data_IF_463017686889
#
_entry.id   IF_463017686889
#
_cell.length_a   1.000
_cell.length_b   1.000
_cell.length_c   1.000
_cell.angle_alpha   90.00
_cell.angle_beta   90.00
_cell.angle_gamma   90.00
#
_symmetry.space_group_name_H-M   'P 1'
#
loop_
_entity.id
_entity.type
_entity.pdbx_description
1 polymer ?
#
# COMPACT_ATOMS: atom_id res chain seq x y z
N UNK A 1 20.23 -23.71 0.39
CA UNK A 1 18.99 -23.75 0.37
C UNK A 1 18.59 -22.27 0.30
N UNK A 2 18.24 -21.86 -1.07
CA UNK A 2 17.65 -20.52 -1.28
C UNK A 2 16.30 -20.33 -0.15
N UNK A 3 16.37 -19.30 0.55
CA UNK A 3 15.50 -18.57 1.63
C UNK A 3 14.21 -18.26 0.22
N UNK A 4 12.76 -18.69 0.68
CA UNK A 4 11.59 -19.40 0.04
C UNK A 4 10.82 -18.08 0.33
N UNK A 5 11.32 -16.97 1.08
CA UNK A 5 10.67 -15.61 2.07
C UNK A 5 11.34 -14.45 1.93
N UNK A 6 10.86 -13.25 2.03
CA UNK A 6 11.69 -12.12 1.92
C UNK A 6 11.69 -11.76 3.86
N UNK A 7 11.28 -12.67 4.52
CA UNK A 7 11.90 -12.81 5.88
C UNK A 7 10.77 -12.06 7.05
N UNK A 8 11.31 -11.29 7.98
CA UNK A 8 11.02 -10.72 8.89
C UNK A 8 10.43 -9.23 7.85
N UNK A 9 9.68 -8.42 8.14
CA UNK A 9 9.14 -7.25 7.24
C UNK A 9 8.21 -6.18 8.05
N UNK A 10 8.36 -5.16 8.31
CA UNK A 10 7.45 -4.04 9.32
C UNK A 10 6.82 -3.10 8.01
N UNK A 11 5.66 -2.91 8.74
CA UNK A 11 4.87 -1.72 8.01
C UNK A 11 5.33 -0.63 8.56
N UNK A 12 5.78 0.18 7.31
CA UNK A 12 5.76 1.60 7.25
C UNK A 12 4.76 2.82 6.89
N UNK A 13 4.91 3.87 7.00
CA UNK A 13 4.00 4.95 7.40
C UNK A 13 4.56 6.10 6.17
N UNK A 14 3.84 6.58 5.70
CA UNK A 14 4.40 7.83 4.82
C UNK A 14 2.76 8.84 5.11
N UNK A 15 3.73 9.98 5.45
CA UNK A 15 2.68 11.12 5.81
C UNK A 15 2.37 12.07 4.31
N UNK A 16 1.00 12.28 3.83
CA UNK A 16 0.50 13.11 2.75
C UNK A 16 0.41 14.81 3.42
N UNK A 17 0.99 15.08 3.44
CA UNK A 17 0.67 16.75 4.05
C UNK A 17 -0.48 17.65 3.40
N UNK A 18 0.15 17.68 1.94
CA UNK A 18 -0.53 18.21 1.12
C UNK A 18 -2.18 17.83 1.40
N UNK A 19 -3.44 18.85 1.02
CA UNK A 19 -4.95 18.20 0.98
C UNK A 19 -4.89 17.77 -0.35
N UNK A 20 -5.50 16.15 -0.45
CA UNK A 20 -6.16 15.35 -1.64
C UNK A 20 -7.76 15.80 -1.69
N UNK A 21 -7.92 16.69 -2.58
CA UNK A 21 -9.34 16.69 -3.43
C UNK A 21 -10.19 15.35 -3.44
N UNK A 22 -11.09 14.94 -3.19
CA UNK A 22 -11.85 13.97 -3.76
C UNK A 22 -12.56 14.30 -5.09
N UNK A 23 -13.19 13.00 -5.66
CA UNK A 23 -13.84 12.91 -6.58
C UNK A 23 -15.16 13.21 -5.98
N UNK A 24 -15.49 12.97 -4.52
CA UNK A 24 -17.01 13.65 -4.04
C UNK A 24 -16.86 15.21 -3.87
N UNK A 25 -15.45 15.80 -3.98
CA UNK A 25 -15.20 17.67 -4.20
C UNK A 25 -15.52 17.84 -2.76
N UNK A 26 -14.58 16.54 -1.71
CA UNK A 26 -14.61 16.75 -0.28
C UNK A 26 -13.48 16.40 -0.62
N UNK A 27 -12.21 17.32 0.71
CA UNK A 27 -10.68 17.27 0.83
C UNK A 27 -10.40 16.66 2.20
N UNK A 28 -9.70 15.81 1.86
CA UNK A 28 -9.11 15.12 3.11
C UNK A 28 -7.78 15.98 3.21
N UNK A 29 -7.13 15.86 4.59
CA UNK A 29 -5.72 16.57 5.13
C UNK A 29 -5.41 15.16 5.90
N UNK A 30 -4.01 15.84 5.65
CA UNK A 30 -2.78 14.76 6.13
C UNK A 30 -3.00 13.47 6.44
N UNK A 31 -3.04 12.38 5.50
CA UNK A 31 -3.22 11.24 4.77
C UNK A 31 -1.83 10.70 5.10
N UNK A 32 -2.10 9.59 6.11
CA UNK A 32 -1.35 8.48 6.11
C UNK A 32 -1.32 7.37 5.84
N UNK A 33 -0.28 6.78 5.05
CA UNK A 33 -0.37 5.46 4.34
C UNK A 33 0.72 4.41 4.65
N UNK A 34 -0.23 3.59 5.16
CA UNK A 34 0.74 2.12 5.50
C UNK A 34 0.76 1.44 4.15
N UNK A 35 2.16 0.97 4.16
CA UNK A 35 2.47 -0.07 3.23
C UNK A 35 4.11 -0.97 3.98
N UNK A 36 3.86 -1.77 2.60
CA UNK A 36 5.21 -2.61 2.51
C UNK A 36 6.40 -2.70 1.71
N UNK A 37 7.66 -3.18 2.22
CA UNK A 37 8.18 -2.86 0.48
C UNK A 37 8.68 -4.53 0.48
N UNK A 38 9.11 -4.76 -0.81
CA UNK A 38 9.85 -6.09 -0.74
C UNK A 38 11.15 -6.07 -1.62
N UNK A 39 12.58 -6.47 -1.23
CA UNK A 39 13.29 -6.34 -2.58
C UNK A 39 13.34 -5.11 -2.20
N UNK A 40 14.90 -4.71 -3.74
CA UNK A 40 15.66 -3.53 -3.23
C UNK A 40 15.16 -2.76 -4.94
N UNK A 41 15.07 -1.24 -4.60
CA UNK A 41 14.74 -0.75 -5.95
C UNK A 41 16.19 -0.05 -6.77
N UNK A 42 16.40 -0.18 -7.77
CA UNK A 42 17.69 -0.22 -8.48
C UNK A 42 17.44 1.42 -8.67
N UNK A 43 18.97 1.85 -9.24
CA UNK A 43 19.46 3.16 -9.22
C UNK A 43 18.35 3.59 -10.55
N UNK A 44 18.21 3.21 -11.32
CA UNK A 44 17.13 3.49 -12.63
C UNK A 44 16.25 3.92 -12.30
N UNK A 45 15.61 3.17 -10.80
CA UNK A 45 13.97 3.24 -10.33
C UNK A 45 13.12 3.14 -11.41
N UNK A 46 13.77 1.46 -12.07
CA UNK A 46 12.22 1.08 -13.02
C UNK A 46 12.08 -0.52 -13.32
N UNK A 47 12.64 -0.91 -11.71
CA UNK A 47 12.57 -2.14 -11.43
C UNK A 47 11.18 -2.45 -10.63
N UNK A 48 9.87 -1.15 -10.20
CA UNK A 48 9.20 -0.64 -9.46
C UNK A 48 7.96 -1.94 -9.66
N UNK A 49 7.47 -2.49 -8.24
CA UNK A 49 5.97 -3.46 -8.70
C UNK A 49 4.77 -2.86 -7.92
N UNK A 50 4.09 -2.24 -8.36
CA UNK A 50 3.20 -1.91 -7.61
C UNK A 50 2.14 -3.25 -7.24
N UNK A 51 1.96 -3.68 -5.84
CA UNK A 51 0.10 -4.41 -5.73
C UNK A 51 -0.66 -3.89 -5.04
N UNK A 52 -1.64 -3.85 -5.42
CA UNK A 52 -3.39 -3.24 -5.08
C UNK A 52 -3.88 -4.88 -4.66
N UNK A 53 -4.46 -4.64 -3.11
CA UNK A 53 -4.97 -5.43 -2.47
C UNK A 53 -6.10 -5.51 -2.66
N UNK A 54 -7.11 -6.57 -2.37
CA UNK A 54 -8.68 -7.01 -2.29
C UNK A 54 -9.08 -6.38 -1.26
N UNK A 55 -10.83 -5.82 -1.11
CA UNK A 55 -11.14 -5.09 -0.01
C UNK A 55 -10.68 -5.63 1.54
N UNK A 56 -10.50 -7.24 1.65
CA UNK A 56 -9.94 -7.80 2.81
C UNK A 56 -8.77 -7.51 3.34
N UNK A 57 -7.81 -7.00 2.02
CA UNK A 57 -6.38 -7.19 2.38
C UNK A 57 -5.89 -5.99 3.18
N UNK A 58 -4.88 -6.20 3.33
CA UNK A 58 -3.52 -4.94 3.81
C UNK A 58 -2.46 -4.79 3.22
N UNK A 59 -1.44 -3.90 3.90
CA UNK A 59 -0.17 -4.14 3.03
C UNK A 59 0.51 -5.24 3.21
N UNK A 60 0.68 -6.11 4.21
CA UNK A 60 1.55 -7.14 4.69
C UNK A 60 0.97 -8.22 3.70
N UNK A 61 1.60 -8.55 2.12
CA UNK A 61 1.54 -9.11 1.06
C UNK A 61 2.69 -10.47 1.17
N UNK A 62 3.47 -9.94 1.75
CA UNK A 62 4.40 -10.97 2.25
C UNK A 62 5.45 -11.13 3.19
N UNK A 63 5.96 -12.09 3.64
CA UNK A 63 6.72 -11.95 5.00
C UNK A 63 6.36 -12.41 6.37
N UNK A 64 6.66 -11.76 7.39
CA UNK A 64 6.58 -11.82 8.68
C UNK A 64 6.71 -10.72 9.60
N UNK A 65 5.36 -10.41 10.11
CA UNK A 65 5.98 -9.87 11.48
C UNK A 65 5.90 -10.91 12.77
N UNK A 66 6.92 -9.82 13.10
CA UNK A 66 7.25 -10.55 14.65
C UNK A 66 6.43 -10.88 15.28
N UNK A 67 6.02 -12.03 15.51
CA UNK A 67 5.13 -12.68 16.51
C UNK A 67 4.03 -13.18 15.60
N UNK A 68 4.27 -13.28 14.24
CA UNK A 68 2.74 -13.60 13.12
C UNK A 68 2.75 -15.08 13.40
N UNK A 69 1.83 -15.74 13.26
CA UNK A 69 1.48 -17.01 13.20
C UNK A 69 1.49 -17.60 11.63
N UNK A 70 0.92 -16.74 10.85
CA UNK A 70 1.14 -16.63 9.63
C UNK A 70 1.54 -15.61 8.14
N UNK A 71 2.46 -15.92 7.21
CA UNK A 71 2.92 -15.13 6.76
C UNK A 71 1.40 -13.76 5.76
N UNK A 72 2.39 -12.98 4.93
CA UNK A 72 1.69 -12.15 3.98
C UNK A 72 0.92 -13.14 3.07
N UNK A 73 -0.71 -12.62 2.89
CA UNK A 73 -1.76 -12.96 2.47
C UNK A 73 -1.10 -13.14 0.83
N UNK A 74 -0.34 -12.88 0.16
CA UNK A 74 0.64 -13.61 -1.50
C UNK A 74 1.97 -13.94 -0.76
N UNK A 75 2.41 -14.61 -0.41
CA UNK A 75 3.84 -15.08 0.97
C UNK A 75 3.98 -16.10 -0.79
N UNK A 76 2.92 -16.61 -0.83
CA UNK A 76 3.10 -17.67 -2.18
C UNK A 76 3.54 -17.42 -3.52
N UNK A 77 3.45 -15.94 -3.94
CA UNK A 77 3.48 -15.59 -5.21
C UNK A 77 4.35 -14.33 -4.88
N UNK A 78 5.16 -13.39 -3.97
CA UNK A 78 6.01 -12.71 -3.85
C UNK A 78 7.44 -13.08 -2.53
N UNK A 79 8.24 -13.15 -3.46
CA UNK A 79 9.91 -13.36 -2.74
C UNK A 79 10.72 -14.09 -3.65
N UNK A 80 12.08 -14.61 -3.21
CA UNK A 80 13.39 -14.72 -3.56
C UNK A 80 12.97 -15.76 -4.75
N UNK A 81 12.98 -15.74 -5.66
CA UNK A 81 12.52 -16.76 -7.14
C UNK A 81 11.50 -17.26 -7.08
N UNK A 82 10.40 -16.73 -6.80
CA UNK A 82 9.09 -16.92 -6.86
C UNK A 82 8.48 -15.62 -7.97
N UNK A 83 7.25 -15.35 -8.52
CA UNK A 83 6.77 -15.16 -9.82
C UNK A 83 6.68 -13.69 -9.67
N UNK A 84 6.70 -13.19 -8.33
CA UNK A 84 7.03 -11.51 -8.06
C UNK A 84 8.41 -11.69 -7.31
N UNK A 85 9.52 -12.07 -8.43
CA UNK A 85 11.16 -12.48 -7.33
C UNK A 85 11.24 -11.09 -6.73
N UNK A 86 11.27 -11.17 -5.64
CA UNK A 86 11.96 -9.91 -4.94
C UNK A 86 13.46 -9.94 -4.70
N UNK A 87 14.34 -10.83 -5.35
CA UNK A 87 15.46 -10.36 -5.58
C UNK A 87 15.81 -9.70 -7.37
N UNK A 88 14.75 -9.09 -7.81
CA UNK A 88 14.94 -8.63 -9.23
C UNK A 88 13.86 -7.01 -9.06
N UNK A 89 12.49 -7.37 -8.20
CA UNK A 89 11.98 -6.16 -8.32
C UNK A 89 11.94 -5.59 -6.87
N UNK A 90 11.64 -4.12 -7.06
CA UNK A 90 11.14 -3.75 -5.41
C UNK A 90 9.54 -3.76 -5.72
N UNK A 91 8.90 -4.24 -4.72
CA UNK A 91 7.34 -4.70 -4.78
C UNK A 91 7.36 -3.72 -3.60
N UNK A 92 6.51 -2.99 -3.95
CA UNK A 92 5.47 -2.08 -2.71
C UNK A 92 3.85 -2.76 -3.08
N UNK A 93 3.23 -2.42 -1.39
CA UNK A 93 2.22 -2.88 -1.48
C UNK A 93 1.66 -1.86 -0.40
N UNK A 94 0.69 -1.40 -0.67
CA UNK A 94 0.11 -0.64 0.82
C UNK A 94 -1.49 -0.31 1.04
N UNK A 95 -1.93 -0.47 1.61
CA UNK A 95 -2.98 -0.20 2.70
C UNK A 95 -3.89 0.95 2.03
N UNK A 96 -5.30 0.45 0.94
CA UNK A 96 -6.01 1.63 0.44
C UNK A 96 -6.31 2.61 1.67
N UNK A 97 -6.49 3.76 0.66
CA UNK A 97 -7.36 4.63 1.72
C UNK A 97 -8.41 4.33 1.31
N UNK A 98 -9.10 4.91 3.44
CA UNK A 98 -10.41 4.21 4.00
C UNK A 98 -10.03 2.70 3.83
N UNK A 99 -9.27 2.11 4.42
CA UNK A 99 -8.64 1.09 4.92
C UNK A 99 -8.70 1.13 6.13
N UNK A 100 -8.73 -0.33 7.05
CA UNK A 100 -9.00 -0.63 8.24
C UNK A 100 -7.57 -0.70 8.78
N UNK A 101 -6.41 -1.02 8.20
CA UNK A 101 -4.99 -1.43 8.35
C UNK A 101 -4.04 -0.43 8.52
N UNK A 102 -4.28 0.27 8.94
CA UNK A 102 -3.24 1.88 9.48
C UNK A 102 -2.85 2.87 8.49
N UNK A 103 -3.76 2.71 6.87
CA UNK A 103 -4.04 4.20 6.28
C UNK A 103 -5.41 4.97 7.04
N UNK A 104 -5.10 6.30 6.61
CA UNK A 104 -6.18 6.57 6.93
C UNK A 104 -7.75 6.42 6.36
N UNK A 105 -8.71 6.23 7.36
CA UNK A 105 -9.95 5.65 7.29
C UNK A 105 -10.73 6.01 8.00
N UNK A 106 -11.96 5.69 8.01
CA UNK A 106 -13.07 5.78 9.37
C UNK A 106 -12.44 5.88 10.68
N UNK A 107 -12.04 4.80 11.01
CA UNK A 107 -11.34 4.66 12.02
C UNK A 107 -10.33 5.18 12.68
N UNK A 108 -9.51 6.72 11.87
CA UNK A 108 -8.85 7.80 11.88
C UNK A 108 -9.28 8.60 12.69
N UNK A 109 -8.38 9.52 13.27
CA UNK A 109 -8.41 10.68 14.25
C UNK A 109 -8.73 11.95 12.86
N UNK A 110 -10.28 12.20 12.99
CA UNK A 110 -10.21 13.37 12.52
C UNK A 110 -9.26 14.69 12.90
N UNK A 111 -8.52 15.34 12.29
CA UNK A 111 -7.56 16.23 12.78
C UNK A 111 -8.79 17.94 13.42
N UNK A 112 -9.87 17.81 12.50
CA UNK A 112 -10.77 18.93 12.81
C UNK A 112 -11.21 18.77 13.66
N UNK A 113 -11.98 17.47 14.31
CA UNK A 113 -12.55 17.24 15.55
C UNK A 113 -12.33 16.78 16.74
N UNK A 114 -10.36 15.68 16.53
CA UNK A 114 -10.09 15.48 17.58
C UNK A 114 -10.77 13.98 17.89
N UNK A 115 -11.62 13.19 16.67
CA UNK A 115 -12.23 12.43 17.23
C UNK A 115 -12.16 11.20 16.16
N UNK A 116 -12.60 10.20 16.15
CA UNK A 116 -12.76 9.29 14.63
C UNK A 116 -13.58 10.19 14.34
N UNK A 117 -13.08 9.73 12.61
CA UNK A 117 -14.36 9.84 11.44
C UNK A 117 -15.65 9.19 11.34
N UNK A 118 -15.43 7.77 11.82
CA UNK A 118 -16.58 7.37 11.99
C UNK A 118 -17.50 7.56 10.50
N UNK A 119 -18.71 7.93 10.93
CA UNK A 119 -19.63 8.06 9.80
C UNK A 119 -19.66 9.35 8.77
N UNK A 120 -18.78 10.09 9.71
CA UNK A 120 -18.38 11.37 8.90
C UNK A 120 -17.05 11.53 7.60
N UNK A 121 -16.31 10.07 8.02
CA UNK A 121 -15.75 9.86 6.85
C UNK A 121 -15.99 10.05 5.13
N UNK A 122 -15.59 10.58 4.66
CA UNK A 122 -16.19 11.30 3.07
C UNK A 122 -16.00 10.02 2.14
N UNK A 123 -17.06 10.27 1.18
CA UNK A 123 -16.99 8.80 0.33
C UNK A 123 -15.98 8.89 -0.47
N UNK A 124 -15.18 8.04 -0.97
CA UNK A 124 -14.19 7.88 -1.88
C UNK A 124 -14.38 6.96 -2.95
N UNK A 125 -13.71 6.88 -3.89
CA UNK A 125 -13.74 5.80 -5.20
C UNK A 125 -12.35 4.90 -5.35
N UNK A 126 -12.18 4.63 -6.25
CA UNK A 126 -11.25 3.64 -6.67
C UNK A 126 -9.75 4.47 -6.70
N UNK A 127 -9.99 5.99 -8.05
CA UNK A 127 -10.04 6.84 -8.18
C UNK A 127 -8.95 7.37 -7.04
N UNK A 128 -9.73 7.75 -5.93
CA UNK A 128 -9.23 8.32 -4.89
C UNK A 128 -7.84 7.31 -3.99
N UNK A 129 -8.28 6.22 -4.11
CA UNK A 129 -7.50 5.45 -4.10
C UNK A 129 -6.29 5.36 -4.29
N UNK A 130 -6.41 5.18 -5.83
CA UNK A 130 -4.94 5.05 -6.68
C UNK A 130 -4.31 6.52 -6.75
N UNK A 131 -4.99 7.67 -6.71
CA UNK A 131 -4.41 9.00 -6.24
C UNK A 131 -3.60 9.00 -5.22
N UNK A 132 -4.03 8.20 -3.94
CA UNK A 132 -3.18 8.54 -2.70
C UNK A 132 -1.76 6.97 -3.35
N UNK A 133 -1.86 6.19 -3.42
CA UNK A 133 -1.00 5.29 -4.25
C UNK A 133 0.19 6.04 -4.64
N UNK A 134 -0.64 6.66 -6.23
CA UNK A 134 0.18 7.43 -6.92
C UNK A 134 1.04 8.32 -5.87
N UNK A 135 0.52 9.16 -4.83
CA UNK A 135 1.73 9.78 -3.73
C UNK A 135 2.59 9.52 -3.24
N UNK A 136 2.45 7.81 -3.01
CA UNK A 136 3.49 7.32 -2.40
C UNK A 136 4.31 6.35 -3.23
N UNK A 137 4.01 6.35 -4.56
CA UNK A 137 4.89 5.96 -5.42
C UNK A 137 6.22 7.27 -5.89
N UNK A 138 5.40 8.09 -5.99
CA UNK A 138 6.14 9.61 -6.48
C UNK A 138 6.86 9.81 -5.38
N UNK A 139 6.67 9.73 -3.96
CA UNK A 139 7.62 9.55 -2.98
C UNK A 139 8.95 9.18 -3.09
N UNK A 140 8.84 7.60 -4.13
CA UNK A 140 9.81 6.77 -4.28
C UNK A 140 10.67 7.44 -5.01
N UNK A 141 10.42 8.71 -6.05
CA UNK A 141 10.88 9.08 -7.06
C UNK A 141 11.03 8.27 -7.91
N UNK A 142 9.80 6.97 -8.32
CA UNK A 142 9.58 6.54 -9.41
C UNK A 142 8.67 7.05 -10.39
N UNK A 143 8.95 6.86 -11.31
CA UNK A 143 8.78 8.15 -13.19
C UNK A 143 7.43 6.58 -13.46
N UNK A 144 8.05 5.69 -13.73
CA UNK A 144 7.60 4.78 -14.20
C UNK A 144 7.33 2.76 -13.58
N UNK A 145 6.28 2.09 -13.16
CA UNK A 145 6.35 1.21 -12.41
C UNK A 145 6.50 0.17 -14.10
N UNK A 146 7.61 -1.04 -13.42
CA UNK A 146 7.36 -2.26 -14.69
C UNK A 146 6.12 -2.74 -14.25
N UNK A 147 4.93 -2.86 -13.51
CA UNK A 147 4.11 -3.46 -13.68
C UNK A 147 3.27 -3.17 -12.31
N UNK A 148 1.28 -2.99 -12.78
CA UNK A 148 0.59 -2.79 -11.28
C UNK A 148 0.12 -4.04 -11.46
N UNK A 149 -0.56 -5.09 -10.27
CA UNK A 149 -0.89 -6.14 -9.95
C UNK A 149 -2.07 -5.74 -9.24
N UNK A 150 -2.96 -6.36 -8.97
CA UNK A 150 -4.01 -6.61 -8.43
C UNK A 150 -5.34 -7.50 -8.68
N UNK A 151 -6.33 -8.38 -7.37
CA UNK A 151 -6.61 -8.87 -7.77
C UNK A 151 -8.45 -8.20 -7.06
N UNK A 152 -9.59 -8.66 -7.56
CA UNK A 152 -10.51 -7.41 -6.94
C UNK A 152 -10.92 -6.86 -6.76
N UNK A 153 -10.76 -5.63 -5.73
CA UNK A 153 -11.42 -4.26 -5.67
C UNK A 153 -9.77 -4.10 -6.31
N UNK A 154 -8.64 -4.94 -5.93
CA UNK A 154 -7.03 -4.18 -6.71
C UNK A 154 -7.21 -4.25 -8.05
N UNK A 155 -7.86 -5.24 -8.54
CA UNK A 155 -8.23 -5.03 -10.17
C UNK A 155 -8.23 -4.16 -10.83
N UNK A 156 -9.10 -3.45 -10.06
CA UNK A 156 -10.06 -2.14 -10.54
C UNK A 156 -9.17 -0.86 -10.12
N UNK A 157 -8.42 -1.25 -9.21
CA UNK A 157 -6.86 -0.04 -9.09
C UNK A 157 -6.03 -0.01 -10.35
N UNK A 158 -5.51 -1.22 -11.16
CA UNK A 158 -4.78 -1.44 -12.01
C UNK A 158 -4.92 -0.60 -13.24
#
# INVERSE_FOLDING_TARGET
>A
MKKESVGVVQTKYYNIEEPIELESGKTLDNITVAYETYGELNREKDNAILICHALSGDAHAAGWHEGDKKPGWWEIVIGPGKALDSEKYFIICSNVLGGCKGTTGPSSINPKTGKEYGIDFPVITIKDMVNVQKKLVDAFGIDKLAAVVGGSMGGMQT
#
